data_IF_963918508791
#
_entry.id   IF_963918508791
#
_cell.length_a   1.000
_cell.length_b   1.000
_cell.length_c   1.000
_cell.angle_alpha   90.00
_cell.angle_beta   90.00
_cell.angle_gamma   90.00
#
_symmetry.space_group_name_H-M   'P 1'
#
loop_
_entity.id
_entity.type
_entity.pdbx_description
1 polymer ?
#
# COMPACT_ATOMS: atom_id res chain seq x y z
N UNK A 1 7.31 -26.81 3.09
CA UNK A 1 6.24 -25.82 2.05
C UNK A 1 6.74 -24.62 1.83
N UNK A 2 6.59 -24.12 0.33
CA UNK A 2 7.24 -22.99 0.27
C UNK A 2 6.27 -21.68 0.84
N UNK A 3 6.76 -20.68 1.79
CA UNK A 3 6.04 -19.78 2.49
C UNK A 3 6.10 -18.34 1.75
N UNK A 4 4.88 -17.75 1.04
CA UNK A 4 4.54 -16.32 0.68
C UNK A 4 4.34 -15.79 1.79
N UNK A 5 4.75 -14.62 2.65
CA UNK A 5 4.05 -13.80 3.12
C UNK A 5 4.05 -12.53 2.69
N UNK A 6 2.37 -12.05 3.03
CA UNK A 6 1.99 -10.67 2.12
C UNK A 6 2.35 -9.93 3.65
N UNK A 7 3.03 -9.04 3.73
CA UNK A 7 3.40 -7.84 4.74
C UNK A 7 2.56 -6.92 4.25
N UNK A 8 1.13 -6.87 5.08
CA UNK A 8 0.19 -5.71 4.79
C UNK A 8 -0.94 -5.84 5.96
N UNK A 9 -1.13 -4.78 6.12
CA UNK A 9 -2.24 -4.59 7.55
C UNK A 9 -3.57 -4.51 6.53
N UNK A 10 -3.83 -4.30 5.25
CA UNK A 10 -4.94 -4.54 4.23
C UNK A 10 -5.72 -5.79 4.15
N UNK A 11 -6.65 -5.27 4.47
CA UNK A 11 -7.87 -6.49 4.26
C UNK A 11 -8.01 -7.00 2.51
N UNK A 12 -7.92 -6.03 1.73
CA UNK A 12 -8.55 -6.06 0.36
C UNK A 12 -6.85 -6.64 -0.47
N UNK A 13 -5.86 -6.33 0.32
CA UNK A 13 -5.01 -6.96 -0.10
C UNK A 13 -4.49 -8.41 0.53
N UNK A 14 -5.21 -8.69 1.50
CA UNK A 14 -5.26 -10.22 2.22
C UNK A 14 -6.13 -10.99 1.32
N UNK A 15 -7.47 -10.26 1.04
CA UNK A 15 -8.42 -10.90 0.02
C UNK A 15 -8.00 -11.37 -1.42
N UNK A 16 -7.53 -10.57 -1.96
CA UNK A 16 -6.62 -10.84 -2.85
C UNK A 16 -5.24 -11.82 -3.38
N UNK A 17 -4.75 -12.16 -1.98
CA UNK A 17 -4.00 -12.76 -1.69
C UNK A 17 -4.47 -14.39 -1.62
N UNK A 18 -5.70 -14.45 -0.87
CA UNK A 18 -5.92 -15.80 -0.27
C UNK A 18 -6.32 -16.46 -1.50
N UNK A 19 -6.94 -16.62 -2.52
CA UNK A 19 -7.09 -16.75 -3.56
C UNK A 19 -5.89 -18.13 -4.10
N UNK A 20 -4.33 -17.33 -3.63
CA UNK A 20 -3.11 -17.67 -4.40
C UNK A 20 -3.21 -19.30 -3.26
N UNK A 21 -3.19 -19.39 -1.96
CA UNK A 21 -3.38 -20.10 -0.93
C UNK A 21 -3.53 -21.36 -0.78
N UNK A 22 -3.04 -22.60 -1.11
CA UNK A 22 -3.03 -23.67 -1.47
C UNK A 22 -2.83 -24.22 -3.48
N UNK A 23 -2.39 -23.58 -3.77
CA UNK A 23 -2.26 -22.99 -5.42
C UNK A 23 -0.83 -23.36 -5.36
N UNK A 24 -0.46 -24.89 -6.58
CA UNK A 24 1.17 -25.68 -6.24
C UNK A 24 1.54 -25.51 -5.09
N UNK A 25 1.01 -25.93 -3.87
CA UNK A 25 1.57 -26.41 -2.59
C UNK A 25 2.06 -25.31 -1.63
N UNK A 26 1.86 -24.00 -2.04
CA UNK A 26 2.32 -22.88 -1.15
C UNK A 26 1.02 -22.30 -0.39
N UNK A 27 1.76 -22.04 0.77
CA UNK A 27 1.87 -21.28 2.19
C UNK A 27 1.62 -19.83 2.29
N UNK A 28 0.62 -19.12 2.02
CA UNK A 28 0.20 -17.62 2.37
C UNK A 28 -0.25 -17.39 3.75
N UNK A 29 0.79 -16.78 3.90
CA UNK A 29 0.71 -15.96 5.39
C UNK A 29 0.84 -14.52 5.47
N UNK A 30 -0.03 -13.85 6.16
CA UNK A 30 -0.34 -12.47 6.41
C UNK A 30 0.17 -11.55 7.24
N UNK A 31 1.07 -10.86 7.63
CA UNK A 31 1.72 -10.24 8.88
C UNK A 31 1.54 -8.95 8.26
N UNK A 32 1.70 -7.77 9.84
CA UNK A 32 1.70 -6.74 9.76
C UNK A 32 2.69 -6.32 10.53
N UNK A 33 3.17 -5.15 9.57
CA UNK A 33 4.83 -4.66 9.99
C UNK A 33 4.47 -3.74 10.59
N UNK A 34 5.58 -3.84 11.99
CA UNK A 34 5.43 -2.40 12.83
C UNK A 34 6.19 -1.25 12.58
N UNK A 35 6.91 -1.04 11.27
CA UNK A 35 7.34 0.13 10.71
C UNK A 35 6.22 0.89 10.77
N UNK A 36 6.76 2.62 10.98
CA UNK A 36 5.49 3.67 10.88
C UNK A 36 5.77 4.00 9.01
N UNK A 37 4.44 4.34 8.33
CA UNK A 37 4.59 4.84 6.98
C UNK A 37 5.64 6.54 7.18
N UNK A 38 6.33 6.32 6.21
CA UNK A 38 6.70 7.90 5.75
C UNK A 38 5.61 8.68 5.72
N UNK A 39 5.51 9.55 5.73
CA UNK A 39 4.70 10.75 5.86
C UNK A 39 4.65 11.58 4.50
N UNK A 40 3.89 11.84 3.79
CA UNK A 40 3.98 12.08 1.94
C UNK A 40 4.54 13.50 2.31
N UNK A 41 5.17 14.30 1.33
CA UNK A 41 5.98 14.57 1.28
C UNK A 41 5.82 15.70 -0.38
N UNK A 42 6.10 16.92 -0.45
CA UNK A 42 5.85 17.89 -1.51
C UNK A 42 6.85 17.64 -2.08
N UNK A 43 8.30 17.69 -1.85
CA UNK A 43 9.42 17.55 -2.64
C UNK A 43 9.65 16.38 -3.44
N UNK A 44 8.80 15.66 -3.88
CA UNK A 44 8.79 14.39 -5.02
C UNK A 44 7.06 14.61 -5.20
N UNK A 45 7.52 14.01 -6.95
CA UNK A 45 6.23 13.21 -7.53
C UNK A 45 5.41 11.97 -6.48
N UNK A 46 3.87 12.30 -6.24
CA UNK A 46 3.52 10.98 -6.06
C UNK A 46 3.69 9.78 -6.29
N UNK A 47 4.40 9.48 -7.53
CA UNK A 47 4.82 8.40 -8.19
C UNK A 47 6.08 7.77 -7.24
N UNK A 48 6.91 8.32 -7.01
CA UNK A 48 8.42 8.44 -5.92
C UNK A 48 8.20 8.34 -4.74
N UNK A 49 7.01 8.84 -4.30
CA UNK A 49 6.54 8.47 -2.82
C UNK A 49 6.43 7.63 -2.58
N UNK A 50 5.15 7.10 -3.40
CA UNK A 50 4.95 5.45 -3.02
C UNK A 50 5.97 4.65 -3.63
N UNK A 51 6.76 4.89 -4.61
CA UNK A 51 7.61 3.60 -4.35
C UNK A 51 8.73 3.59 -3.58
N UNK A 52 9.15 5.33 -2.80
CA UNK A 52 9.82 5.48 -1.17
C UNK A 52 9.25 4.48 -0.33
N UNK A 53 8.08 4.59 0.03
CA UNK A 53 7.50 4.51 0.62
C UNK A 53 7.24 2.81 0.77
N UNK A 54 7.22 2.02 -0.63
CA UNK A 54 7.07 0.70 -0.62
C UNK A 54 8.73 0.01 -0.32
N UNK A 55 9.40 1.02 -0.73
CA UNK A 55 10.71 -0.06 -0.24
C UNK A 55 11.40 0.28 1.25
N UNK A 56 10.57 1.48 1.58
CA UNK A 56 10.83 1.41 3.49
C UNK A 56 10.09 0.44 3.85
N UNK A 57 8.87 0.31 3.61
CA UNK A 57 8.07 -1.43 4.27
C UNK A 57 9.01 -2.46 3.48
N UNK A 58 9.11 -2.42 2.58
CA UNK A 58 10.31 -3.80 1.59
C UNK A 58 11.56 -3.79 2.83
N UNK A 59 12.16 -3.02 2.95
CA UNK A 59 13.64 -3.11 3.85
C UNK A 59 13.07 -3.56 5.32
N UNK A 60 11.97 -2.86 5.75
CA UNK A 60 11.11 -3.23 7.20
C UNK A 60 10.91 -4.91 7.00
N UNK A 61 10.26 -5.09 5.91
CA UNK A 61 9.86 -6.61 6.22
C UNK A 61 10.93 -7.84 6.25
N UNK A 62 11.55 -7.56 5.37
CA UNK A 62 13.15 -8.06 5.80
C UNK A 62 13.85 -8.04 7.23
N UNK A 63 14.02 -7.20 7.77
CA UNK A 63 14.63 -7.02 8.61
C UNK A 63 13.71 -7.71 10.13
N UNK A 64 12.20 -7.18 9.91
CA UNK A 64 11.01 -8.05 11.07
C UNK A 64 10.63 -9.36 11.13
N UNK A 65 10.50 -9.89 9.58
CA UNK A 65 10.12 -11.14 9.66
C UNK A 65 11.12 -12.02 9.01
N UNK A 66 12.25 -11.94 8.30
CA UNK A 66 13.34 -12.97 7.86
C UNK A 66 13.75 -13.47 9.37
N UNK A 67 13.70 -12.83 10.30
CA UNK A 67 14.49 -13.39 11.62
C UNK A 67 13.06 -14.38 12.39
N UNK A 68 12.18 -14.23 12.52
CA UNK A 68 10.83 -13.90 12.83
C UNK A 68 10.26 -15.91 12.55
N UNK A 69 10.23 -15.86 10.94
CA UNK A 69 9.12 -16.94 10.44
C UNK A 69 10.09 -17.66 9.78
N UNK A 70 11.39 -17.59 10.19
CA UNK A 70 12.13 -18.82 9.63
C UNK A 70 12.86 -19.32 7.85
N UNK A 71 13.84 -20.01 8.13
CA UNK A 71 14.54 -20.01 6.47
C UNK A 71 13.49 -20.56 5.39
N UNK A 72 12.34 -20.98 5.80
CA UNK A 72 11.46 -21.97 4.86
C UNK A 72 10.51 -20.34 3.90
N UNK A 73 10.97 -19.09 4.40
CA UNK A 73 10.38 -17.85 3.27
C UNK A 73 11.19 -17.99 2.08
N UNK A 74 10.39 -17.90 1.55
CA UNK A 74 10.42 -17.57 -0.21
C UNK A 74 10.89 -16.65 -1.19
N UNK A 75 9.59 -16.02 -0.25
CA UNK A 75 9.14 -14.65 -0.74
C UNK A 75 8.29 -14.01 -0.21
N UNK A 76 8.53 -12.38 0.19
CA UNK A 76 7.63 -11.23 1.07
C UNK A 76 7.22 -10.27 -0.11
N UNK A 77 5.76 -10.00 -0.26
CA UNK A 77 5.29 -9.10 -1.12
C UNK A 77 4.98 -8.30 0.06
N UNK A 78 4.99 -6.63 -0.52
CA UNK A 78 5.00 -5.59 0.61
C UNK A 78 4.04 -4.31 -0.97
N UNK A 79 3.29 -3.64 -0.23
CA UNK A 79 2.96 -3.04 -1.36
C UNK A 79 2.38 -1.41 -0.45
N UNK A 80 2.53 -0.49 -1.35
CA UNK A 80 1.96 0.57 -1.25
C UNK A 80 0.80 1.48 -1.58
N UNK A 81 0.19 2.32 -1.50
CA UNK A 81 -1.08 3.18 -2.30
C UNK A 81 -0.97 4.58 -2.21
N UNK A 82 -1.34 5.25 -2.78
CA UNK A 82 -0.88 6.94 -2.58
C UNK A 82 -1.88 7.30 -3.60
N UNK A 83 -2.73 8.51 -3.17
CA UNK A 83 -3.89 9.49 -3.99
C UNK A 83 -3.23 10.22 -4.15
N UNK A 84 -2.87 10.62 -5.59
CA UNK A 84 -2.80 11.74 -6.08
C UNK A 84 -3.57 13.30 -6.06
N UNK A 85 -3.18 13.72 -5.59
CA UNK A 85 -4.10 15.00 -6.00
C UNK A 85 -4.52 16.01 -7.00
N UNK A 86 -5.93 16.08 -7.34
CA UNK A 86 -6.28 16.22 -8.89
C UNK A 86 -5.55 17.45 -9.69
N UNK A 87 -4.91 18.58 -8.63
CA UNK A 87 -4.21 19.53 -9.38
C UNK A 87 -2.61 19.73 -9.11
N UNK A 88 -2.34 18.75 -7.93
CA UNK A 88 -0.82 18.71 -7.69
C UNK A 88 0.04 17.23 -7.80
N UNK A 89 0.27 17.01 -8.58
CA UNK A 89 1.30 15.79 -9.01
C UNK A 89 2.16 15.31 -7.92
N UNK A 90 2.35 16.61 -7.14
CA UNK A 90 3.46 16.52 -5.98
C UNK A 90 2.61 16.07 -4.69
N UNK A 91 1.33 16.44 -4.25
CA UNK A 91 0.87 16.30 -3.23
C UNK A 91 -0.20 15.02 -3.41
N UNK A 92 0.34 14.29 -2.25
CA UNK A 92 -0.51 12.57 -2.01
C UNK A 92 -1.79 13.25 -0.70
N UNK A 93 -2.48 12.68 -1.20
CA UNK A 93 -3.77 12.93 -0.16
C UNK A 93 -3.48 11.53 0.54
N UNK A 94 -3.49 11.90 1.61
CA UNK A 94 -2.97 11.61 2.89
C UNK A 94 -4.32 10.28 3.38
N UNK A 95 -4.02 9.46 4.68
CA UNK A 95 -4.85 8.51 5.25
C UNK A 95 -5.29 9.95 6.05
N UNK A 96 -6.83 10.03 6.40
CA UNK A 96 -7.65 11.14 7.03
C UNK A 96 -7.21 10.41 8.11
N UNK A 97 -7.06 11.23 9.22
CA UNK A 97 -6.79 10.93 10.68
C UNK A 97 -8.28 11.51 11.42
N UNK A 98 -9.13 11.75 10.97
CA UNK A 98 -10.37 12.33 11.78
C UNK A 98 -11.38 12.79 10.83
N UNK A 99 -12.63 13.10 11.05
CA UNK A 99 -14.06 13.28 10.27
C UNK A 99 -13.58 14.32 9.24
N UNK A 100 -12.96 15.63 10.09
CA UNK A 100 -12.76 16.69 8.90
C UNK A 100 -11.62 16.82 8.08
N UNK A 101 -10.82 15.82 8.46
CA UNK A 101 -9.84 15.78 6.85
C UNK A 101 -10.34 14.67 6.11
N UNK A 102 -11.20 13.38 6.60
CA UNK A 102 -11.89 12.88 5.80
C UNK A 102 -13.09 13.71 4.79
N UNK A 103 -13.47 14.56 5.23
CA UNK A 103 -14.55 15.32 4.48
C UNK A 103 -13.96 15.87 3.40
N UNK A 104 -13.05 16.48 4.13
CA UNK A 104 -12.02 17.24 2.91
C UNK A 104 -11.31 17.12 1.93
N UNK A 105 -10.97 15.44 1.82
CA UNK A 105 -10.65 15.00 1.05
C UNK A 105 -11.59 14.43 0.23
N UNK A 106 -12.64 14.11 0.72
CA UNK A 106 -14.03 13.69 -0.25
C UNK A 106 -14.47 14.93 -1.16
N UNK A 107 -14.49 16.23 -0.54
CA UNK A 107 -14.56 17.40 -1.18
C UNK A 107 -13.99 17.72 -2.35
N UNK A 108 -12.26 17.50 -1.93
CA UNK A 108 -11.58 17.50 -3.01
C UNK A 108 -11.56 16.64 -3.80
N UNK A 109 -11.84 15.38 -3.85
CA UNK A 109 -12.59 14.36 -5.13
C UNK A 109 -13.54 14.33 -5.85
N UNK A 110 -14.66 15.12 -5.05
CA UNK A 110 -15.63 15.17 -5.78
C UNK A 110 -16.18 15.32 -7.36
N UNK A 111 -16.47 15.25 -7.78
CA UNK A 111 -16.91 15.32 -9.31
C UNK A 111 -15.37 15.87 -10.37
N UNK A 112 -14.70 14.91 -9.70
CA UNK A 112 -13.17 14.86 -10.00
C UNK A 112 -12.37 13.29 -10.58
N UNK A 113 -11.32 13.57 -11.71
CA UNK A 113 -10.38 12.53 -11.76
C UNK A 113 -9.49 12.73 -11.02
N UNK A 114 -8.44 11.62 -10.63
CA UNK A 114 -7.49 11.83 -9.90
C UNK A 114 -6.70 10.39 -10.27
N UNK A 115 -5.31 10.17 -9.79
CA UNK A 115 -4.42 8.90 -9.80
C UNK A 115 -4.78 8.71 -8.80
N UNK A 116 -4.23 7.03 -8.51
CA UNK A 116 -4.43 6.08 -7.34
C UNK A 116 -2.72 5.37 -7.65
N UNK A 117 -1.89 5.92 -7.25
CA UNK A 117 -0.65 4.86 -7.53
C UNK A 117 -0.63 4.12 -6.90
N UNK A 118 0.29 3.06 -7.21
CA UNK A 118 0.40 1.58 -5.88
C UNK A 118 1.96 1.01 -6.42
N UNK A 119 2.28 1.15 -5.28
CA UNK A 119 3.95 0.32 -5.69
C UNK A 119 3.54 -1.12 -4.73
N UNK A 120 4.28 -2.30 -5.69
CA UNK A 120 5.00 -3.36 -5.00
C UNK A 120 6.04 -3.86 -5.15
N UNK A 121 6.72 -4.06 -4.09
CA UNK A 121 7.94 -4.87 -4.33
C UNK A 121 7.69 -6.32 -3.67
N UNK A 122 8.32 -7.14 -4.77
CA UNK A 122 8.57 -8.63 -4.65
C UNK A 122 9.95 -9.11 -3.99
N UNK A 123 9.88 -9.38 -3.10
CA UNK A 123 11.32 -9.69 -1.95
C UNK A 123 11.81 -10.91 -2.40
N UNK A 124 12.62 -11.61 -2.31
CA UNK A 124 13.48 -13.02 -2.61
C UNK A 124 14.90 -13.04 -2.20
N UNK A 125 14.91 -14.00 -1.83
CA UNK A 125 16.58 -14.13 -1.64
C UNK A 125 17.01 -14.72 -2.64
N UNK A 126 17.91 -13.82 -2.88
CA UNK A 126 19.16 -13.90 -4.20
C UNK A 126 18.45 -13.57 -5.38
N UNK A 127 17.33 -12.77 -5.05
CA UNK A 127 16.25 -11.87 -5.98
C UNK A 127 17.55 -11.08 -7.23
N UNK A 128 16.61 -11.45 -8.31
CA UNK A 128 17.11 -9.79 -9.29
C UNK A 128 16.29 -8.75 -8.85
N UNK A 129 17.11 -7.83 -8.59
CA UNK A 129 16.51 -6.38 -8.33
C UNK A 129 17.23 -5.59 -7.23
N UNK A 130 17.02 -4.68 -6.80
CA UNK A 130 17.51 -4.08 -6.05
C UNK A 130 18.11 -4.67 -4.05
N UNK A 131 19.26 -4.71 -3.77
CA UNK A 131 19.88 -5.52 -2.54
C UNK A 131 19.30 -4.67 -1.71
N UNK A 132 18.54 -5.66 -1.19
CA UNK A 132 17.67 -4.46 0.43
C UNK A 132 18.78 -5.36 1.47
N UNK A 133 19.10 -6.22 1.92
CA UNK A 133 19.77 -6.91 2.93
C UNK A 133 20.38 -8.37 2.47
N UNK A 134 21.54 -8.81 2.79
CA UNK A 134 22.26 -9.66 3.38
C UNK A 134 21.64 -11.27 2.47
N UNK A 135 21.41 -10.90 1.34
CA UNK A 135 21.01 -11.83 0.14
C UNK A 135 19.53 -11.83 0.02
N UNK A 136 18.53 -10.48 0.68
CA UNK A 136 17.71 -10.25 -0.08
C UNK A 136 17.32 -9.50 -0.91
N UNK A 137 16.10 -9.35 -2.73
CA UNK A 137 16.81 -8.46 -3.15
C UNK A 137 14.98 -8.10 -3.61
N UNK A 138 14.98 -7.29 -3.68
CA UNK A 138 13.38 -6.20 -4.04
C UNK A 138 13.21 -5.90 -5.71
N UNK A 139 12.27 -6.94 -6.49
CA UNK A 139 11.93 -6.17 -7.49
C UNK A 139 10.98 -5.19 -7.46
N UNK A 140 10.46 -4.23 -7.77
CA UNK A 140 9.47 -3.39 -7.87
C UNK A 140 9.02 -2.76 -9.21
N UNK A 141 7.55 -2.87 -8.76
CA UNK A 141 6.33 -2.17 -9.67
C UNK A 141 5.60 -0.82 -9.34
N UNK A 142 6.10 -0.15 -10.28
CA UNK A 142 4.91 0.83 -9.85
C UNK A 142 3.83 1.62 -10.98
N UNK A 143 2.72 1.37 -10.99
CA UNK A 143 1.63 2.03 -11.94
C UNK A 143 0.60 2.43 -11.21
N UNK A 144 -0.88 3.18 -11.58
CA UNK A 144 -1.81 4.38 -11.11
C UNK A 144 -2.75 3.32 -12.03
N UNK A 145 -4.43 3.65 -11.36
CA UNK A 145 -5.55 3.88 -12.39
C UNK A 145 -5.88 5.44 -11.83
N UNK A 146 -7.15 5.44 -13.19
CA UNK A 146 -7.71 7.04 -12.94
C UNK A 146 -8.64 6.69 -12.47
N UNK A 147 -9.09 7.61 -11.03
CA UNK A 147 -10.45 7.19 -10.81
C UNK A 147 -11.28 8.62 -10.66
N UNK A 148 -12.17 8.32 -11.13
CA UNK A 148 -13.27 9.15 -11.50
C UNK A 148 -14.38 9.16 -10.56
N UNK A 149 -14.89 10.15 -9.46
CA UNK A 149 -15.53 10.09 -8.51
C UNK A 149 -17.12 11.16 -9.31
N UNK A 150 -17.82 10.46 -9.30
CA UNK A 150 -19.13 11.73 -9.31
C UNK A 150 -19.20 12.74 -7.92
N UNK A 151 -20.27 13.90 -8.57
CA UNK A 151 -20.59 14.70 -7.51
C UNK A 151 -20.99 13.91 -5.67
N UNK A 152 -20.47 14.17 -4.92
CA UNK A 152 -20.62 13.81 -4.13
C UNK A 152 -21.48 15.12 -3.11
N UNK A 153 -23.02 14.69 -3.36
CA UNK A 153 -24.19 15.32 -2.29
C UNK A 153 -23.93 15.38 -0.62
N UNK A 154 -24.22 16.61 -0.34
CA UNK A 154 -24.69 16.37 1.30
C UNK A 154 -24.61 15.00 1.78
N UNK A 155 -25.84 14.48 1.78
CA UNK A 155 -26.41 13.10 2.45
C UNK A 155 -25.56 12.04 2.09
N UNK A 156 -24.71 11.95 0.73
CA UNK A 156 -24.25 11.14 0.86
C UNK A 156 -22.65 11.02 1.61
N UNK A 157 -22.09 12.54 1.63
CA UNK A 157 -21.24 13.08 2.46
C UNK A 157 -21.20 12.34 4.11
N UNK A 158 -22.18 13.14 4.29
CA UNK A 158 -22.75 13.05 5.60
C UNK A 158 -23.19 11.42 5.97
N UNK A 159 -23.61 10.34 5.13
CA UNK A 159 -23.68 8.52 5.29
C UNK A 159 -21.90 8.06 5.31
N UNK A 160 -21.34 8.38 4.19
CA UNK A 160 -19.55 8.25 4.44
C UNK A 160 -18.79 8.39 5.13
N UNK A 161 -19.05 9.87 6.16
CA UNK A 161 -18.26 10.52 7.52
C UNK A 161 -18.84 9.47 8.59
N UNK A 162 -20.32 9.17 8.86
CA UNK A 162 -21.03 8.57 9.64
C UNK A 162 -20.67 7.13 9.76
N UNK A 163 -20.67 6.29 8.63
CA UNK A 163 -19.95 4.81 8.34
C UNK A 163 -18.65 4.56 9.17
N UNK A 164 -18.03 5.32 8.92
CA UNK A 164 -16.49 5.44 9.40
C UNK A 164 -15.47 4.87 8.00
N UNK A 165 -16.14 4.53 6.78
CA UNK A 165 -15.75 3.48 5.70
C UNK A 165 -14.28 4.08 5.50
N UNK A 166 -13.70 5.05 5.52
CA UNK A 166 -12.91 6.33 5.11
C UNK A 166 -11.44 5.78 6.44
N UNK A 167 -11.96 5.11 7.42
CA UNK A 167 -10.76 4.81 8.43
C UNK A 167 -9.83 3.89 7.86
N UNK A 168 -8.38 4.53 8.10
CA UNK A 168 -7.27 3.57 7.27
C UNK A 168 -7.35 3.53 5.95
N UNK A 169 -7.95 3.82 4.83
CA UNK A 169 -8.03 4.40 3.56
C UNK A 169 -7.62 5.50 3.02
N UNK A 170 -6.43 4.93 1.91
CA UNK A 170 -5.91 6.00 1.58
C UNK A 170 -6.92 6.97 0.48
#
# INVERSE_FOLDING_TARGET
>A
MPRIILASASERRGSLMADFSGVGGVEVLFRTLKVKEPEPTSSLEVKLQVEASCMHKARAAVSELVSSEGPEIEMIVVSDTLVEDPDDSRAALGKPSDKISAASTLIRLSGRRHKVWSSTAIITRNGSGMEIDSGWGAAIWTDFSIVEFDEIGEGVMEDLIRSGSWVGKA
#
